data_IF_883411586700
#
_entry.id   IF_883411586700
#
_cell.length_a   1.000
_cell.length_b   1.000
_cell.length_c   1.000
_cell.angle_alpha   90.00
_cell.angle_beta   90.00
_cell.angle_gamma   90.00
#
_symmetry.space_group_name_H-M   'P 1'
#
loop_
_entity.id
_entity.type
_entity.pdbx_description
1 polymer ?
#
# COMPACT_ATOMS: atom_id res chain seq x y z
N UNK A 1 -14.17 4.32 7.03
CA UNK A 1 -13.20 3.95 5.77
C UNK A 1 -13.71 2.29 5.40
N UNK A 2 -14.36 2.03 4.25
CA UNK A 2 -14.92 0.75 4.02
C UNK A 2 -13.69 0.01 3.43
N UNK A 3 -13.47 -1.09 3.93
CA UNK A 3 -12.42 -2.02 2.76
C UNK A 3 -13.14 -2.31 1.60
N UNK A 4 -12.34 -1.93 0.58
CA UNK A 4 -12.92 -2.66 -1.14
C UNK A 4 -13.80 -3.74 -0.85
N UNK A 5 -15.11 -3.41 -0.48
CA UNK A 5 -16.06 -4.54 -0.77
C UNK A 5 -16.41 -5.41 -1.68
N UNK A 6 -15.76 -6.49 -1.54
CA UNK A 6 -15.85 -7.42 -2.84
C UNK A 6 -17.37 -8.03 -3.66
N UNK A 7 -17.85 -6.93 -3.06
CA UNK A 7 -19.86 -7.40 -3.44
C UNK A 7 -19.95 -6.67 -4.79
N UNK A 8 -19.55 -6.14 -6.16
CA UNK A 8 -20.19 -5.59 -7.20
C UNK A 8 -18.81 -6.36 -7.88
N UNK A 9 -19.23 -7.10 -9.51
CA UNK A 9 -18.89 -7.88 -10.22
C UNK A 9 -17.45 -7.47 -11.07
N UNK A 10 -16.73 -6.57 -10.99
CA UNK A 10 -15.20 -6.42 -11.59
C UNK A 10 -14.54 -5.82 -10.09
N UNK A 11 -14.36 -6.24 -9.24
CA UNK A 11 -13.53 -5.39 -7.95
C UNK A 11 -11.80 -5.10 -8.03
N UNK A 12 -11.33 -6.07 -8.56
CA UNK A 12 -9.98 -5.70 -8.76
C UNK A 12 -9.46 -4.70 -9.78
N UNK A 13 -10.06 -4.68 -10.49
CA UNK A 13 -10.37 -3.53 -11.56
C UNK A 13 -10.01 -2.32 -10.69
N UNK A 14 -11.00 -1.76 -9.97
CA UNK A 14 -10.78 -0.53 -9.21
C UNK A 14 -10.32 -0.36 -8.21
N UNK A 15 -9.89 -1.44 -7.43
CA UNK A 15 -8.51 -1.22 -6.15
C UNK A 15 -6.94 -0.67 -7.14
N UNK A 16 -6.88 -1.66 -7.74
CA UNK A 16 -5.69 -1.70 -8.87
C UNK A 16 -5.49 -0.65 -9.24
N UNK A 17 -6.41 -0.30 -10.12
CA UNK A 17 -6.48 1.44 -10.63
C UNK A 17 -5.88 2.33 -9.99
N UNK A 18 -6.79 2.29 -9.20
CA UNK A 18 -6.44 3.47 -8.11
C UNK A 18 -5.25 3.46 -7.50
N UNK A 19 -4.93 2.53 -7.09
CA UNK A 19 -3.53 2.38 -7.14
C UNK A 19 -2.22 2.65 -7.61
N UNK A 20 -2.24 2.61 -9.03
CA UNK A 20 -1.35 2.63 -10.23
C UNK A 20 -1.51 3.89 -10.93
N UNK A 21 -2.89 4.51 -10.42
CA UNK A 21 -3.19 6.01 -11.22
C UNK A 21 -2.62 7.04 -9.86
N UNK A 22 -2.28 6.33 -8.80
CA UNK A 22 -1.86 7.32 -7.75
C UNK A 22 -0.07 7.61 -7.76
N UNK A 23 0.67 6.37 -7.99
CA UNK A 23 1.45 6.40 -8.29
C UNK A 23 2.28 6.83 -9.44
N UNK A 24 0.91 6.87 -10.60
CA UNK A 24 2.13 7.73 -11.69
C UNK A 24 1.55 9.19 -11.76
N UNK A 25 0.65 9.79 -10.84
CA UNK A 25 0.44 10.73 -10.11
C UNK A 25 1.58 11.43 -9.63
N UNK A 26 1.83 11.16 -8.91
CA UNK A 26 2.95 10.99 -7.86
C UNK A 26 4.32 11.91 -9.10
N UNK A 27 4.74 10.46 -9.11
CA UNK A 27 6.04 10.15 -10.51
C UNK A 27 5.94 11.69 -11.26
N UNK A 28 4.76 11.67 -11.93
CA UNK A 28 4.51 13.28 -13.13
C UNK A 28 4.74 14.36 -11.73
N UNK A 29 4.14 14.23 -10.93
CA UNK A 29 4.18 15.68 -10.15
C UNK A 29 5.62 16.03 -9.70
N UNK A 30 6.45 15.31 -9.47
CA UNK A 30 7.98 15.48 -8.99
C UNK A 30 9.04 16.03 -10.30
N UNK A 31 8.65 15.12 -11.40
CA UNK A 31 9.03 15.62 -12.95
C UNK A 31 8.15 16.42 -13.39
N UNK A 32 7.32 17.27 -12.95
CA UNK A 32 6.16 17.90 -13.68
C UNK A 32 6.57 19.55 -14.79
N UNK A 33 8.11 19.68 -14.42
CA UNK A 33 8.75 20.25 -15.71
C UNK A 33 8.86 20.15 -17.05
N UNK A 34 8.63 18.03 -16.74
CA UNK A 34 9.16 17.62 -18.15
C UNK A 34 7.06 17.27 -18.64
N UNK A 35 6.40 17.61 -18.29
CA UNK A 35 5.42 16.82 -18.32
C UNK A 35 4.20 18.45 -18.24
N UNK A 36 4.63 19.66 -19.36
CA UNK A 36 3.86 20.69 -19.27
C UNK A 36 2.09 20.68 -20.05
N UNK A 37 1.64 21.09 -19.69
CA UNK A 37 -0.09 21.00 -20.05
C UNK A 37 -0.65 19.87 -19.95
N UNK A 38 -0.28 19.14 -18.60
CA UNK A 38 -1.02 17.93 -18.03
C UNK A 38 -1.88 18.23 -17.14
N UNK A 39 -3.44 18.09 -17.81
CA UNK A 39 -5.07 18.48 -17.12
C UNK A 39 -4.80 18.23 -15.68
N UNK A 40 -4.20 17.29 -14.81
CA UNK A 40 -4.19 16.92 -13.59
C UNK A 40 -3.22 18.29 -13.00
N UNK A 41 -2.49 18.86 -13.26
CA UNK A 41 -1.15 19.80 -13.15
C UNK A 41 -1.88 21.41 -13.27
N UNK A 42 -3.11 21.82 -14.10
CA UNK A 42 -3.60 23.18 -14.81
C UNK A 42 -4.85 23.96 -13.33
N UNK A 43 -4.94 23.20 -12.50
CA UNK A 43 -5.45 23.63 -11.33
C UNK A 43 -4.67 24.33 -10.33
N UNK A 44 -5.36 25.17 -9.97
CA UNK A 44 -4.94 26.04 -8.42
C UNK A 44 -3.71 25.48 -7.91
N UNK A 45 -2.48 25.50 -7.34
CA UNK A 45 -1.28 24.81 -6.63
C UNK A 45 -2.07 24.29 -5.41
N UNK A 46 -2.99 25.19 -4.50
CA UNK A 46 -3.28 24.31 -3.42
C UNK A 46 -4.23 23.07 -3.99
N UNK A 47 -4.86 23.06 -5.12
CA UNK A 47 -5.70 22.01 -5.40
C UNK A 47 -4.56 20.92 -6.09
N UNK A 48 -4.11 21.13 -6.59
CA UNK A 48 -2.71 20.07 -7.32
C UNK A 48 -1.63 19.57 -5.82
N UNK A 49 -1.75 20.05 -4.97
CA UNK A 49 -1.00 19.46 -3.46
C UNK A 49 -2.32 18.45 -2.67
N UNK A 50 -3.04 19.48 -2.40
CA UNK A 50 -4.10 18.62 -2.31
C UNK A 50 -4.44 16.79 -3.10
N UNK A 51 -4.25 16.99 -4.29
CA UNK A 51 -4.37 15.60 -4.99
C UNK A 51 -3.43 14.67 -5.07
N UNK A 52 -2.34 15.70 -4.40
CA UNK A 52 -0.56 14.43 -4.40
C UNK A 52 -1.18 14.27 -3.14
N UNK A 53 -1.42 15.13 -2.06
CA UNK A 53 -1.46 14.43 -0.90
C UNK A 53 -2.59 13.39 -0.29
N UNK A 54 -2.89 13.22 -1.08
CA UNK A 54 -4.25 12.45 -0.98
C UNK A 54 -4.14 11.01 -1.63
N UNK A 55 -3.34 11.10 -2.44
CA UNK A 55 -2.68 9.66 -3.47
C UNK A 55 -1.51 9.29 -2.41
N UNK A 56 -0.84 9.98 -1.83
CA UNK A 56 0.34 9.65 -0.89
C UNK A 56 -0.19 8.77 0.54
N UNK A 57 -1.52 9.53 0.87
CA UNK A 57 -2.05 8.81 1.95
C UNK A 57 -2.54 7.17 1.54
N UNK A 58 -3.06 7.72 0.72
CA UNK A 58 -3.72 5.67 -0.42
C UNK A 58 -2.68 5.19 -0.19
N UNK A 59 -1.87 5.67 -0.90
CA UNK A 59 -0.46 4.66 -1.36
C UNK A 59 0.06 4.50 0.45
N UNK A 60 0.70 5.31 0.91
CA UNK A 60 0.76 5.21 2.55
C UNK A 60 -0.19 4.02 3.58
N UNK A 61 -1.57 3.99 3.60
CA UNK A 61 -2.56 3.10 4.01
C UNK A 61 -2.10 1.77 3.75
N UNK A 62 -2.21 1.52 2.00
CA UNK A 62 -2.24 0.10 1.38
C UNK A 62 -0.59 -0.39 1.73
N UNK A 63 0.72 0.37 1.87
CA UNK A 63 1.57 -0.25 2.33
C UNK A 63 1.66 -0.63 4.42
N UNK A 64 0.65 -0.22 4.67
CA UNK A 64 0.54 -0.19 6.14
C UNK A 64 -0.35 -1.60 6.15
N UNK A 65 -1.08 -1.68 5.14
CA UNK A 65 -2.39 -2.97 5.80
C UNK A 65 -1.56 -4.27 4.28
N UNK A 66 -1.07 -3.90 3.34
CA UNK A 66 -0.27 -4.86 2.51
C UNK A 66 1.25 -5.32 2.89
N UNK A 67 2.08 -3.94 3.47
CA UNK A 67 3.54 -4.46 3.71
C UNK A 67 3.13 -5.27 4.89
N UNK A 68 3.90 -6.69 4.88
CA UNK A 68 4.33 -7.21 5.81
C UNK A 68 5.49 -6.67 6.77
N UNK A 69 4.92 -6.42 7.77
CA UNK A 69 5.53 -5.91 8.86
C UNK A 69 6.83 -7.25 9.16
N UNK A 70 8.10 -7.31 8.68
CA UNK A 70 9.18 -8.01 8.72
C UNK A 70 9.10 -8.50 9.94
N UNK A 71 8.08 -9.88 10.85
CA UNK A 71 7.94 -10.04 11.82
C UNK A 71 8.99 -10.88 11.39
N UNK A 72 10.08 -10.93 12.31
CA UNK A 72 11.24 -11.76 12.46
C UNK A 72 10.64 -12.62 13.73
N UNK A 73 10.36 -13.77 12.93
CA UNK A 73 9.73 -15.07 13.26
C UNK A 73 10.92 -15.99 13.92
N UNK A 74 10.51 -15.74 14.64
CA UNK A 74 11.67 -17.11 16.34
C UNK A 74 10.69 -18.57 15.83
N UNK A 75 10.98 -19.29 15.04
CA UNK A 75 10.86 -20.76 14.96
C UNK A 75 10.85 -21.70 16.34
N UNK A 76 10.07 -22.00 17.14
CA UNK A 76 10.44 -22.74 18.65
C UNK A 76 10.79 -24.29 17.77
N UNK A 77 12.32 -24.40 18.01
CA UNK A 77 13.16 -25.75 17.13
C UNK A 77 12.80 -26.58 17.97
N UNK A 78 12.50 -26.74 19.54
CA UNK A 78 12.16 -28.03 20.01
C UNK A 78 12.99 -27.84 21.28
N UNK A 79 13.03 -28.39 22.54
CA UNK A 79 14.18 -28.81 23.41
C UNK A 79 15.30 -29.35 22.70
N UNK A 80 16.35 -28.89 22.94
CA UNK A 80 17.74 -28.95 22.47
C UNK A 80 18.85 -29.09 20.83
N UNK A 81 17.79 -27.93 20.31
CA UNK A 81 18.48 -27.18 18.66
C UNK A 81 18.68 -26.00 19.05
N UNK A 82 19.86 -25.38 18.31
CA UNK A 82 20.22 -24.33 18.20
C UNK A 82 19.36 -23.22 18.19
N UNK A 83 19.77 -21.66 19.00
CA UNK A 83 18.92 -20.49 18.83
C UNK A 83 18.26 -20.48 17.28
N UNK A 84 16.70 -20.32 17.15
CA UNK A 84 16.48 -19.84 16.33
C UNK A 84 16.82 -18.64 15.04
N UNK A 85 17.05 -19.27 13.72
CA UNK A 85 16.78 -18.16 12.80
C UNK A 85 16.12 -17.39 12.70
N UNK A 86 16.63 -16.15 12.22
CA UNK A 86 15.89 -14.94 12.00
C UNK A 86 15.56 -15.08 10.81
N UNK A 87 14.24 -15.50 10.53
CA UNK A 87 13.47 -15.43 9.10
C UNK A 87 12.61 -14.02 8.82
N UNK A 88 13.16 -13.31 8.45
CA UNK A 88 12.46 -12.65 7.46
C UNK A 88 11.31 -12.85 6.44
N UNK A 89 10.34 -12.84 6.59
CA UNK A 89 9.55 -13.83 5.53
C UNK A 89 8.25 -12.41 6.27
N UNK A 90 8.20 -12.37 4.42
CA UNK A 90 7.12 -11.10 4.21
C UNK A 90 5.76 -11.64 3.65
N UNK A 91 5.75 -13.15 3.83
CA UNK A 91 4.57 -14.28 3.25
C UNK A 91 4.03 -13.98 5.20
N UNK A 92 2.98 -13.59 4.90
CA UNK A 92 2.17 -14.14 5.51
C UNK A 92 1.17 -15.57 5.38
N UNK A 93 1.57 -16.76 6.11
CA UNK A 93 0.58 -17.58 6.28
C UNK A 93 -0.37 -17.28 7.19
N UNK A 94 -1.42 -17.21 6.44
CA UNK A 94 -2.80 -16.59 7.48
C UNK A 94 -2.74 -17.18 8.99
N UNK A 95 -2.22 -16.97 9.86
CA UNK A 95 -2.41 -17.70 11.40
C UNK A 95 -3.88 -16.84 11.94
N UNK A 96 -4.61 -17.97 12.09
CA UNK A 96 -6.42 -17.53 12.36
C UNK A 96 -5.91 -16.71 13.37
N UNK A 97 -5.63 -15.47 13.16
CA UNK A 97 -6.05 -14.23 14.34
C UNK A 97 -7.54 -13.59 14.04
N UNK A 98 -7.93 -13.67 14.84
CA UNK A 98 -9.17 -12.37 15.00
C UNK A 98 -8.64 -11.08 14.11
N UNK A 99 -9.77 -10.81 13.50
CA UNK A 99 -9.83 -9.40 12.95
C UNK A 99 -9.69 -8.42 13.73
N UNK A 100 -7.97 -8.34 14.01
CA UNK A 100 -7.75 -6.65 14.71
C UNK A 100 -7.52 -5.87 13.64
N UNK A 101 -8.43 -4.51 13.13
CA UNK A 101 -8.97 -3.88 11.78
C UNK A 101 -7.13 -4.02 11.09
N UNK A 102 -7.14 -3.90 10.08
CA UNK A 102 -7.24 -2.53 9.45
C UNK A 102 -8.52 -1.59 9.66
#
# INVERSE_FOLDING_TARGET
MRPCLVTDTLPWLKCFTSQLHCVDLVRKYVHRADYPGYEAFEDLEEAVLARVDHCIDLLRQVVQCTGGVGRVVYDDMGPGKPPPMTRFSNSVKPRRVLSLGC
#
